data_IF_111799654310
#
_entry.id   IF_111799654310
#
_cell.length_a   1.000
_cell.length_b   1.000
_cell.length_c   1.000
_cell.angle_alpha   90.00
_cell.angle_beta   90.00
_cell.angle_gamma   90.00
#
_symmetry.space_group_name_H-M   'P 1'
#
loop_
_entity.id
_entity.type
_entity.pdbx_description
1 polymer ?
#
# COMPACT_ATOMS: atom_id res chain seq x y z
N UNK A 1 -19.44 63.74 104.05
CA UNK A 1 -20.13 63.41 102.58
C UNK A 1 -19.11 62.29 101.40
N UNK A 2 -17.79 63.73 101.56
CA UNK A 2 -16.53 63.38 100.52
C UNK A 2 -15.77 62.15 100.85
N UNK A 3 -15.29 61.76 102.18
CA UNK A 3 -14.67 60.35 102.19
C UNK A 3 -15.08 58.97 102.04
N UNK A 4 -16.16 58.91 102.45
CA UNK A 4 -17.15 57.98 102.36
C UNK A 4 -17.05 57.02 100.86
N UNK A 5 -17.65 58.32 99.79
CA UNK A 5 -17.42 57.84 98.58
C UNK A 5 -15.94 57.61 97.65
N UNK A 6 -15.46 58.04 98.04
CA UNK A 6 -13.64 57.81 97.98
C UNK A 6 -13.34 56.30 98.63
N UNK A 7 -14.02 55.53 99.87
CA UNK A 7 -13.64 54.58 100.36
C UNK A 7 -14.38 53.46 99.16
N UNK A 8 -15.98 53.62 98.64
CA UNK A 8 -16.77 53.08 97.98
C UNK A 8 -16.17 53.13 96.54
N UNK A 9 -15.94 54.06 95.91
CA UNK A 9 -14.82 53.58 94.92
C UNK A 9 -13.95 52.84 94.76
N UNK A 10 -12.92 53.26 95.96
CA UNK A 10 -11.87 52.19 95.84
C UNK A 10 -12.25 50.83 95.69
N UNK A 11 -13.22 50.45 96.53
CA UNK A 11 -13.48 48.64 96.79
C UNK A 11 -13.99 48.42 95.76
N UNK A 12 -15.33 49.15 94.96
CA UNK A 12 -15.43 48.93 93.81
C UNK A 12 -14.36 48.87 92.69
N UNK A 13 -13.41 50.05 92.56
CA UNK A 13 -12.60 49.12 91.65
C UNK A 13 -11.30 47.82 92.18
N UNK A 14 -11.23 47.80 93.19
CA UNK A 14 -10.58 46.39 93.45
C UNK A 14 -11.56 45.50 93.13
N UNK A 15 -12.86 45.38 93.22
CA UNK A 15 -13.80 44.28 93.26
C UNK A 15 -13.77 43.91 91.33
N UNK A 16 -13.73 45.26 91.17
CA UNK A 16 -13.61 45.11 88.91
C UNK A 16 -12.60 44.44 88.96
N UNK A 17 -11.27 44.80 88.95
CA UNK A 17 -10.11 44.20 89.11
C UNK A 17 -9.85 43.06 89.34
N UNK A 18 -10.73 42.22 90.73
CA UNK A 18 -9.94 40.71 91.08
C UNK A 18 -11.32 40.14 89.78
N UNK A 19 -12.92 40.39 89.70
CA UNK A 19 -12.77 39.60 88.71
C UNK A 19 -12.43 39.92 87.44
N UNK A 20 -11.78 41.03 86.99
CA UNK A 20 -11.21 40.56 85.49
C UNK A 20 -10.16 39.74 85.34
N UNK A 21 -9.04 39.52 86.65
CA UNK A 21 -8.23 38.37 86.87
C UNK A 21 -8.51 37.40 87.22
N UNK A 22 -9.46 37.29 87.89
CA UNK A 22 -10.37 35.74 87.66
C UNK A 22 -11.15 35.31 86.68
N UNK A 23 -11.08 36.20 85.79
CA UNK A 23 -11.92 35.68 84.75
C UNK A 23 -11.09 35.36 83.41
N UNK A 24 -9.30 36.09 83.96
CA UNK A 24 -8.43 35.42 83.09
C UNK A 24 -7.89 34.45 83.24
N UNK A 25 -8.09 33.89 84.75
CA UNK A 25 -7.27 32.93 85.28
C UNK A 25 -8.00 31.44 84.52
N UNK A 26 -9.75 31.65 84.66
CA UNK A 26 -10.38 30.86 84.27
C UNK A 26 -10.67 30.90 82.80
N UNK A 27 -10.07 31.16 82.13
CA UNK A 27 -10.37 30.69 80.72
C UNK A 27 -9.69 29.65 80.48
N UNK A 28 -10.63 28.89 80.09
CA UNK A 28 -10.51 27.19 79.84
C UNK A 28 -9.43 27.29 78.70
N UNK A 29 -8.27 26.63 78.02
CA UNK A 29 -7.24 26.40 77.43
C UNK A 29 -8.43 25.25 76.61
N UNK A 30 -8.84 25.88 75.17
CA UNK A 30 -9.42 25.15 74.57
C UNK A 30 -8.78 24.09 74.10
N UNK A 31 -8.84 22.78 74.25
CA UNK A 31 -8.37 21.60 74.01
C UNK A 31 -7.82 22.17 72.36
N UNK A 32 -6.65 21.71 72.36
CA UNK A 32 -5.80 21.66 70.71
C UNK A 32 -6.27 20.48 70.19
N UNK A 33 -6.92 20.65 69.31
CA UNK A 33 -7.19 19.80 68.46
C UNK A 33 -6.04 18.93 68.23
N UNK A 34 -5.96 17.47 68.31
CA UNK A 34 -4.51 16.70 68.05
C UNK A 34 -4.76 16.37 66.69
N UNK A 35 -4.24 17.12 65.34
CA UNK A 35 -3.87 17.05 64.19
C UNK A 35 -4.06 15.50 64.45
N UNK A 36 -4.58 14.83 63.53
CA UNK A 36 -3.97 13.25 63.60
C UNK A 36 -2.67 12.79 62.68
N UNK A 37 -2.19 12.23 63.22
CA UNK A 37 -0.95 12.49 62.89
C UNK A 37 -1.19 11.35 61.55
N UNK A 38 -0.63 11.97 59.94
CA UNK A 38 -0.66 11.48 58.96
C UNK A 38 -0.40 10.19 58.90
N UNK A 39 -1.64 9.22 58.55
CA UNK A 39 -1.65 7.92 58.21
C UNK A 39 -1.04 7.70 57.09
N UNK A 40 0.19 7.23 56.86
CA UNK A 40 0.56 6.95 55.43
C UNK A 40 0.48 5.24 55.56
N UNK A 41 -0.33 4.75 54.39
CA UNK A 41 -0.51 3.53 53.85
C UNK A 41 0.51 2.84 53.47
N UNK A 42 1.43 2.26 53.99
CA UNK A 42 3.02 1.61 53.30
C UNK A 42 2.37 0.27 52.78
N UNK A 43 2.25 0.09 51.58
CA UNK A 43 2.02 -0.65 50.33
C UNK A 43 3.19 -1.48 49.87
N UNK A 44 3.41 -2.87 50.43
CA UNK A 44 4.61 -3.31 49.34
C UNK A 44 4.75 -3.25 48.02
N UNK A 45 6.08 -2.82 47.62
CA UNK A 45 5.98 -3.22 46.20
C UNK A 45 5.50 -4.45 45.32
N UNK A 46 4.79 -4.25 44.61
CA UNK A 46 4.24 -5.58 43.66
C UNK A 46 5.14 -5.22 42.73
N UNK A 47 5.47 -6.59 42.16
CA UNK A 47 5.88 -6.39 40.37
C UNK A 47 4.73 -6.79 39.30
N UNK A 48 4.73 -5.44 38.48
CA UNK A 48 3.89 -5.67 37.99
C UNK A 48 4.53 -5.74 35.85
N UNK A 49 3.74 -5.82 35.45
CA UNK A 49 4.63 -5.79 33.48
C UNK A 49 4.18 -4.29 33.37
N UNK A 50 4.43 -3.54 32.93
CA UNK A 50 4.23 -2.44 32.22
C UNK A 50 4.58 -2.72 30.94
N UNK A 51 3.55 -2.77 30.11
CA UNK A 51 2.97 -2.29 28.59
C UNK A 51 3.07 -1.19 28.14
N UNK A 52 4.69 -0.96 27.01
CA UNK A 52 4.33 -0.09 26.70
C UNK A 52 4.23 0.36 25.35
N UNK A 53 2.84 1.10 24.94
CA UNK A 53 2.30 1.38 23.77
C UNK A 53 3.07 2.25 23.27
N UNK A 54 3.18 3.05 21.36
CA UNK A 54 3.45 3.83 20.89
C UNK A 54 2.63 3.65 19.50
N UNK A 55 1.89 5.33 19.78
CA UNK A 55 0.91 5.32 18.55
C UNK A 55 1.40 5.80 17.37
N UNK A 56 1.66 5.18 16.08
CA UNK A 56 2.12 5.46 14.87
C UNK A 56 0.69 5.99 14.06
N UNK A 57 1.42 6.53 13.22
CA UNK A 57 0.34 6.86 11.79
C UNK A 57 1.36 6.10 10.59
N UNK A 58 0.43 5.54 9.61
CA UNK A 58 0.92 5.03 8.50
C UNK A 58 0.16 5.20 7.57
N UNK A 59 -0.12 5.04 6.37
CA UNK A 59 -0.47 4.67 4.60
C UNK A 59 -0.71 3.63 4.69
N UNK A 60 -2.07 3.29 4.47
CA UNK A 60 -2.82 1.51 3.66
C UNK A 60 -2.80 1.72 2.74
N UNK A 61 -1.63 1.10 1.59
CA UNK A 61 -1.66 0.71 0.48
C UNK A 61 -1.77 -1.03 0.30
N UNK A 62 -2.54 -1.21 -0.98
CA UNK A 62 -2.68 -2.38 -1.38
C UNK A 62 -1.14 -3.38 -1.58
N UNK A 63 -1.25 -4.31 -0.71
CA UNK A 63 -0.30 -5.89 -1.47
C UNK A 63 -0.01 -5.82 -2.37
N UNK A 64 -0.98 -5.69 -3.09
CA UNK A 64 -0.74 -6.09 -4.41
C UNK A 64 -0.67 -5.08 -5.68
N UNK A 65 -0.48 -4.37 -6.56
CA UNK A 65 -0.63 -3.37 -6.94
C UNK A 65 0.00 -3.32 -8.63
N UNK A 66 -0.52 -3.44 -9.48
CA UNK A 66 0.00 -3.43 -11.07
C UNK A 66 -0.57 -2.12 -11.58
N UNK A 67 1.11 -1.61 -12.22
CA UNK A 67 0.69 -0.70 -14.01
C UNK A 67 0.12 -1.29 -14.98
N UNK A 68 -1.12 -0.59 -15.45
CA UNK A 68 -1.72 -1.02 -16.84
C UNK A 68 -0.63 0.20 -17.54
N UNK A 69 -0.05 -0.54 -18.54
CA UNK A 69 1.13 -0.33 -19.16
C UNK A 69 0.84 -0.62 -20.70
N UNK A 70 0.57 0.26 -21.43
CA UNK A 70 0.45 0.64 -22.82
C UNK A 70 1.68 -0.09 -23.66
N UNK A 71 1.70 -1.25 -24.39
CA UNK A 71 2.30 -1.72 -25.30
C UNK A 71 2.41 -1.44 -26.74
N UNK A 72 1.08 -0.92 -27.48
CA UNK A 72 1.28 -0.49 -28.67
C UNK A 72 1.56 1.00 -28.86
N UNK A 73 1.07 1.18 -29.73
CA UNK A 73 1.32 3.09 -30.46
C UNK A 73 -0.63 3.10 -31.59
N UNK A 74 -0.97 3.46 -31.21
CA UNK A 74 -2.14 4.04 -31.83
C UNK A 74 -3.17 5.14 -30.97
N UNK A 75 -3.84 5.50 -31.79
CA UNK A 75 -5.36 6.09 -31.28
C UNK A 75 -6.02 5.07 -30.22
N UNK A 76 -6.90 5.63 -29.36
CA UNK A 76 -7.82 4.71 -28.79
C UNK A 76 -9.23 4.67 -29.28
N UNK A 77 -9.30 3.65 -29.86
CA UNK A 77 -10.93 3.44 -30.39
C UNK A 77 -11.86 3.45 -29.53
N UNK A 78 -11.68 2.55 -28.52
CA UNK A 78 -12.70 1.88 -27.32
C UNK A 78 -11.90 2.10 -26.35
N UNK A 79 -12.88 2.62 -25.12
CA UNK A 79 -12.57 2.38 -23.46
C UNK A 79 -13.86 1.40 -22.82
N UNK A 80 -13.33 0.38 -22.27
CA UNK A 80 -14.50 -0.64 -21.68
C UNK A 80 -14.65 -0.49 -20.06
N UNK A 81 -13.95 0.48 -19.56
CA UNK A 81 -13.77 0.72 -18.21
C UNK A 81 -13.35 2.19 -17.54
N UNK A 82 -13.68 2.30 -16.12
CA UNK A 82 -13.99 3.93 -15.52
C UNK A 82 -13.00 3.49 -14.42
N UNK A 83 -12.39 4.81 -13.94
CA UNK A 83 -12.08 4.33 -12.77
C UNK A 83 -12.81 4.26 -11.90
N UNK A 84 -12.43 3.40 -10.61
CA UNK A 84 -13.26 3.22 -9.36
C UNK A 84 -13.90 1.38 -10.00
N UNK A 85 -13.54 1.58 -11.09
CA UNK A 85 -14.39 0.11 -11.52
C UNK A 85 -13.41 -1.52 -10.61
N UNK A 86 -14.35 -2.74 -10.47
CA UNK A 86 -13.08 -3.64 -10.17
C UNK A 86 -13.53 -4.79 -11.16
N UNK A 87 -12.08 -4.71 -11.83
CA UNK A 87 -11.96 -5.46 -12.69
C UNK A 87 -10.94 -7.06 -12.87
N UNK A 88 -11.54 -8.16 -13.41
CA UNK A 88 -11.02 -9.58 -13.32
C UNK A 88 -9.69 -9.23 -13.63
N UNK A 89 -8.16 -10.37 -13.90
CA UNK A 89 -7.13 -10.28 -14.46
C UNK A 89 -7.28 -10.92 -15.81
N UNK A 90 -7.04 -10.06 -16.86
CA UNK A 90 -7.18 -10.16 -18.17
C UNK A 90 -8.38 -9.44 -19.21
N UNK A 91 -9.14 -9.10 -18.26
CA UNK A 91 -10.02 -8.45 -18.09
C UNK A 91 -9.81 -7.44 -19.59
N UNK A 92 -10.45 -6.95 -20.52
CA UNK A 92 -10.58 -5.84 -21.60
C UNK A 92 -10.92 -4.61 -20.93
N UNK A 93 -9.43 -3.45 -20.71
CA UNK A 93 -9.83 -2.56 -20.35
C UNK A 93 -9.79 -0.97 -21.75
N UNK A 94 -9.44 -1.55 -22.27
CA UNK A 94 -9.43 -0.09 -23.75
C UNK A 94 -8.61 -1.32 -25.07
N UNK A 95 -9.00 -0.72 -26.12
CA UNK A 95 -8.26 -1.03 -27.48
C UNK A 95 -7.81 0.21 -28.25
N UNK A 96 -6.96 -0.15 -28.58
CA UNK A 96 -6.17 1.08 -29.96
C UNK A 96 -6.34 0.79 -31.68
N UNK A 97 -5.82 1.66 -31.84
CA UNK A 97 -5.94 1.38 -33.69
C UNK A 97 -4.50 0.97 -33.95
N UNK A 98 -3.91 0.11 -33.94
CA UNK A 98 -2.58 -0.57 -34.37
C UNK A 98 -2.46 -1.02 -35.46
N UNK A 99 -1.91 0.38 -36.54
CA UNK A 99 -1.80 0.48 -38.20
C UNK A 99 -0.61 -1.25 -38.27
N UNK A 100 0.19 -1.50 -37.18
CA UNK A 100 1.40 -2.05 -37.13
C UNK A 100 0.45 -3.70 -37.44
N UNK A 101 -0.42 -4.04 -37.08
CA UNK A 101 -1.04 -5.08 -36.91
C UNK A 101 -1.89 -5.09 -38.45
N UNK A 102 -2.53 -4.09 -38.85
CA UNK A 102 -2.34 -4.40 -40.46
C UNK A 102 -1.54 -5.00 -41.20
N UNK A 103 -0.30 -4.02 -40.94
CA UNK A 103 0.80 -4.84 -41.84
C UNK A 103 1.55 -5.77 -41.24
N UNK A 104 1.46 -6.40 -40.17
CA UNK A 104 1.95 -7.61 -39.85
C UNK A 104 0.62 -9.08 -40.59
N UNK A 105 -0.76 -8.50 -40.57
CA UNK A 105 -1.55 -9.44 -41.31
C UNK A 105 -1.23 -9.45 -42.94
N UNK A 106 -0.84 -8.72 -43.56
CA UNK A 106 -0.64 -8.35 -45.02
C UNK A 106 0.64 -9.29 -44.94
N UNK A 107 1.70 -9.31 -43.83
CA UNK A 107 3.04 -9.91 -44.06
C UNK A 107 2.41 -11.18 -43.92
N UNK A 108 1.63 -12.06 -43.07
CA UNK A 108 1.30 -13.06 -42.64
C UNK A 108 0.70 -13.85 -43.87
N UNK A 109 -0.02 -13.07 -44.67
CA UNK A 109 -0.83 -13.62 -45.47
C UNK A 109 0.02 -13.56 -46.83
N UNK A 110 1.31 -12.69 -47.49
CA UNK A 110 2.39 -12.99 -47.71
C UNK A 110 2.74 -14.15 -47.99
N UNK A 111 3.69 -14.37 -46.63
CA UNK A 111 4.00 -15.52 -46.09
C UNK A 111 2.98 -17.09 -46.40
N UNK A 112 1.83 -17.20 -46.34
CA UNK A 112 1.51 -17.91 -46.51
C UNK A 112 1.15 -18.53 -47.51
N UNK A 113 0.78 -17.70 -48.39
CA UNK A 113 0.56 -17.77 -49.91
C UNK A 113 1.75 -18.30 -50.66
N UNK A 114 3.59 -17.52 -50.23
CA UNK A 114 4.99 -18.26 -50.48
C UNK A 114 4.54 -19.47 -50.34
N UNK A 115 4.38 -20.37 -48.70
CA UNK A 115 4.41 -21.53 -48.22
C UNK A 115 3.67 -22.55 -49.09
N UNK A 116 2.22 -22.20 -49.51
CA UNK A 116 1.26 -22.86 -50.40
C UNK A 116 1.90 -22.99 -51.63
N UNK A 117 2.21 -21.79 -51.89
CA UNK A 117 3.14 -22.38 -53.48
C UNK A 117 4.39 -23.48 -53.72
N UNK A 118 5.53 -23.28 -52.20
CA UNK A 118 6.32 -24.15 -52.22
C UNK A 118 5.85 -25.34 -51.74
N UNK A 119 4.74 -25.67 -50.91
CA UNK A 119 4.01 -26.90 -50.98
C UNK A 119 3.60 -27.62 -52.04
N UNK A 120 3.32 -26.93 -52.90
CA UNK A 120 2.28 -27.30 -54.69
C UNK A 120 3.77 -27.56 -55.19
N UNK A 121 4.96 -26.73 -55.04
CA UNK A 121 5.68 -27.20 -55.69
C UNK A 121 6.72 -28.71 -55.46
N UNK A 122 6.61 -28.69 -54.22
CA UNK A 122 7.13 -29.87 -53.56
C UNK A 122 6.12 -31.25 -54.02
N UNK A 123 4.61 -31.11 -53.89
CA UNK A 123 3.60 -32.13 -54.53
C UNK A 123 4.32 -32.82 -56.06
N UNK A 124 4.68 -31.52 -56.96
CA UNK A 124 4.86 -31.90 -57.94
C UNK A 124 5.90 -32.63 -58.40
N UNK A 125 7.31 -32.24 -57.72
CA UNK A 125 8.60 -32.47 -57.50
C UNK A 125 8.59 -34.30 -57.01
N UNK A 126 7.80 -34.53 -56.29
CA UNK A 126 7.38 -35.63 -55.32
C UNK A 126 7.83 -37.08 -56.75
N UNK A 127 6.18 -36.10 -57.53
CA UNK A 127 6.04 -37.03 -58.05
C UNK A 127 6.52 -37.28 -59.31
N UNK A 128 7.77 -36.27 -59.99
CA UNK A 128 8.90 -36.46 -60.64
C UNK A 128 9.84 -37.12 -59.82
N UNK A 129 10.07 -37.53 -58.45
CA UNK A 129 11.54 -37.75 -57.65
C UNK A 129 10.94 -39.88 -57.75
N UNK A 130 9.62 -39.73 -57.79
CA UNK A 130 9.32 -41.32 -57.79
C UNK A 130 9.26 -42.09 -59.18
N UNK A 131 8.75 -40.82 -60.26
CA UNK A 131 9.26 -41.62 -61.42
C UNK A 131 10.76 -41.78 -62.01
N UNK A 132 11.69 -41.20 -61.36
CA UNK A 132 13.01 -41.16 -61.68
C UNK A 132 13.90 -40.16 -62.59
N UNK A 133 12.73 -38.74 -63.05
CA UNK A 133 13.13 -37.58 -63.52
C UNK A 133 13.63 -36.66 -63.26
N UNK A 134 13.76 -36.70 -61.76
CA UNK A 134 14.45 -35.72 -60.94
C UNK A 134 15.66 -36.40 -59.88
N UNK A 135 17.17 -35.97 -59.90
CA UNK A 135 17.54 -36.65 -58.58
C UNK A 135 17.45 -36.13 -57.18
N UNK A 136 17.87 -36.75 -56.53
CA UNK A 136 17.60 -36.76 -55.08
C UNK A 136 17.70 -35.19 -54.20
N UNK A 137 19.01 -34.41 -55.00
CA UNK A 137 19.58 -33.68 -54.47
C UNK A 137 18.68 -32.07 -54.60
N UNK A 138 17.85 -32.21 -56.19
CA UNK A 138 16.99 -31.47 -56.45
C UNK A 138 15.94 -31.65 -55.31
N UNK A 139 15.07 -33.48 -55.35
CA UNK A 139 13.87 -32.96 -54.50
C UNK A 139 14.42 -32.56 -53.20
N UNK A 140 14.84 -32.93 -52.32
CA UNK A 140 15.83 -32.00 -51.45
C UNK A 140 16.03 -31.37 -51.35
N UNK A 141 16.79 -30.04 -52.26
CA UNK A 141 16.55 -28.76 -52.42
C UNK A 141 15.25 -28.19 -52.34
N UNK A 142 13.87 -28.93 -52.90
CA UNK A 142 12.85 -28.84 -52.59
C UNK A 142 11.85 -28.61 -51.53
N UNK A 143 12.61 -29.67 -50.79
CA UNK A 143 12.04 -29.93 -49.26
C UNK A 143 12.22 -28.59 -48.72
N UNK A 144 13.93 -28.33 -48.61
CA UNK A 144 14.14 -27.34 -47.96
C UNK A 144 13.45 -25.74 -48.29
N UNK A 145 12.98 -25.65 -49.53
CA UNK A 145 12.43 -24.64 -49.95
C UNK A 145 11.08 -24.48 -49.39
N UNK A 146 10.53 -25.65 -48.82
CA UNK A 146 9.07 -25.52 -48.30
C UNK A 146 9.43 -25.40 -46.90
N UNK A 147 10.66 -26.15 -46.07
CA UNK A 147 10.82 -25.67 -44.69
C UNK A 147 11.28 -24.23 -44.19
N UNK A 148 12.07 -23.46 -45.57
CA UNK A 148 12.58 -22.40 -45.43
C UNK A 148 10.83 -21.50 -45.26
N UNK A 149 10.08 -21.24 -46.29
CA UNK A 149 8.83 -21.08 -46.24
C UNK A 149 7.96 -21.07 -45.06
N UNK A 150 7.73 -22.71 -44.65
CA UNK A 150 7.35 -22.17 -43.32
C UNK A 150 8.21 -21.82 -42.18
N UNK A 151 9.04 -21.88 -41.85
CA UNK A 151 9.88 -20.83 -41.00
C UNK A 151 9.13 -19.21 -41.13
N UNK A 152 9.13 -18.90 -42.35
CA UNK A 152 9.04 -17.61 -42.34
C UNK A 152 7.70 -17.31 -42.21
N UNK A 153 6.44 -18.20 -42.55
CA UNK A 153 4.58 -18.31 -42.35
C UNK A 153 5.36 -17.79 -40.74
N UNK A 154 5.68 -18.65 -40.32
CA UNK A 154 5.65 -19.01 -38.30
C UNK A 154 6.33 -17.75 -37.80
N UNK A 155 7.37 -17.47 -38.30
CA UNK A 155 7.58 -15.71 -37.73
C UNK A 155 6.83 -14.62 -38.22
N UNK A 156 6.19 -14.84 -39.57
CA UNK A 156 5.22 -13.37 -39.75
C UNK A 156 4.18 -13.82 -38.99
N UNK A 157 3.41 -14.97 -38.85
CA UNK A 157 2.71 -15.47 -37.66
C UNK A 157 2.59 -14.83 -35.98
N UNK A 158 3.71 -15.27 -35.89
CA UNK A 158 4.23 -14.67 -34.20
C UNK A 158 4.15 -13.18 -33.93
N UNK A 159 4.99 -12.64 -35.34
CA UNK A 159 4.74 -10.84 -35.15
C UNK A 159 3.39 -10.24 -35.09
N UNK A 160 2.03 -11.08 -36.11
CA UNK A 160 1.15 -10.41 -36.22
C UNK A 160 0.62 -10.79 -34.47
N UNK A 161 0.88 -12.08 -34.20
CA UNK A 161 0.03 -12.24 -32.70
C UNK A 161 0.57 -11.45 -31.76
N UNK A 162 2.02 -11.30 -31.69
CA UNK A 162 2.52 -9.94 -31.29
C UNK A 162 2.21 -8.56 -31.24
N UNK A 163 1.26 -7.93 -32.34
CA UNK A 163 0.39 -6.91 -32.55
C UNK A 163 -1.02 -7.30 -32.18
N UNK A 164 -1.50 -8.12 -32.45
CA UNK A 164 -2.82 -8.52 -31.98
C UNK A 164 -2.82 -8.25 -30.44
N UNK A 165 -2.10 -8.69 -29.55
CA UNK A 165 -1.96 -8.66 -28.57
C UNK A 165 -1.77 -6.73 -27.68
N UNK A 166 -0.85 -6.44 -28.25
CA UNK A 166 -0.48 -5.37 -28.46
C UNK A 166 -1.88 -4.40 -28.84
N UNK A 167 -2.40 -4.06 -29.16
CA UNK A 167 -4.00 -3.55 -30.00
C UNK A 167 -5.00 -3.88 -28.89
N UNK A 168 -5.23 -4.44 -27.35
CA UNK A 168 -5.70 -4.75 -26.59
C UNK A 168 -5.36 -4.78 -25.38
N UNK A 169 -5.46 -3.38 -24.46
CA UNK A 169 -4.98 -3.91 -23.35
C UNK A 169 -5.73 -4.21 -22.13
N UNK A 170 -5.31 -5.08 -20.97
CA UNK A 170 -6.20 -6.06 -20.44
C UNK A 170 -5.01 -5.93 -19.21
N UNK A 171 -6.49 -6.06 -18.00
CA UNK A 171 -5.59 -5.88 -16.67
C UNK A 171 -4.64 -6.94 -16.07
N UNK A 172 -3.51 -6.52 -15.75
CA UNK A 172 -2.71 -7.70 -15.33
C UNK A 172 -3.15 -8.53 -14.16
N UNK A 173 -3.75 -8.13 -13.46
CA UNK A 173 -4.41 -8.50 -11.94
C UNK A 173 -5.63 -8.14 -11.77
N UNK A 174 -6.02 -9.26 -10.81
CA UNK A 174 -8.11 -8.26 -10.56
C UNK A 174 -7.58 -7.15 -9.54
N UNK A 175 -8.60 -6.08 -9.04
CA UNK A 175 -8.87 -5.88 -8.23
C UNK A 175 -9.32 -4.19 -8.98
N UNK A 176 -9.36 -2.90 -8.22
CA UNK A 176 -10.11 -1.90 -8.29
C UNK A 176 -9.47 -1.31 -9.16
N UNK A 177 -9.61 -0.89 -10.31
CA UNK A 177 -9.19 0.63 -11.03
C UNK A 177 -9.18 1.64 -10.36
N UNK A 178 -7.84 1.84 -9.42
CA UNK A 178 -7.59 3.17 -8.62
C UNK A 178 -7.82 4.57 -9.35
N UNK A 179 -6.85 4.61 -10.55
CA UNK A 179 -6.37 5.73 -11.63
C UNK A 179 -6.32 4.61 -12.68
N UNK A 180 -7.15 5.69 -13.68
CA UNK A 180 -7.05 5.31 -14.89
C UNK A 180 -7.30 6.76 -16.02
N UNK A 181 -6.66 6.98 -16.81
CA UNK A 181 -6.30 8.47 -17.43
C UNK A 181 -6.41 7.99 -19.00
N UNK A 182 -7.46 7.22 -19.26
CA UNK A 182 -7.50 7.07 -20.89
C UNK A 182 -9.11 7.49 -21.76
N UNK A 183 -8.87 8.32 -22.74
CA UNK A 183 -10.12 8.49 -22.88
C UNK A 183 -9.99 8.11 -24.38
N UNK A 184 -11.07 8.21 -24.89
CA UNK A 184 -11.67 7.54 -26.27
C UNK A 184 -10.79 8.95 -27.37
N UNK A 185 -10.35 8.39 -28.68
CA UNK A 185 -9.14 9.34 -29.29
C UNK A 185 -7.86 9.84 -28.62
N UNK A 186 -7.43 9.09 -27.60
CA UNK A 186 -6.37 9.74 -26.96
C UNK A 186 -5.26 8.72 -27.90
N UNK A 187 -4.10 9.56 -28.14
CA UNK A 187 -2.77 9.05 -28.70
C UNK A 187 -1.97 8.17 -27.49
N UNK A 188 -1.98 6.48 -27.76
CA UNK A 188 -1.02 5.81 -26.75
C UNK A 188 -0.19 5.94 -27.20
N UNK A 189 1.06 5.68 -26.86
CA UNK A 189 2.78 5.62 -26.90
C UNK A 189 3.16 3.97 -25.86
N UNK A 190 3.91 3.39 -26.92
CA UNK A 190 4.17 1.97 -25.86
C UNK A 190 5.20 2.31 -25.27
N UNK A 191 5.01 2.17 -23.56
CA UNK A 191 5.23 2.11 -22.36
C UNK A 191 4.43 3.22 -21.49
N UNK A 192 3.71 4.26 -22.02
CA UNK A 192 2.91 4.82 -21.65
C UNK A 192 1.96 4.31 -20.47
N UNK A 193 2.05 4.71 -19.04
CA UNK A 193 1.20 4.31 -18.13
C UNK A 193 -0.68 4.70 -18.09
N UNK A 194 -1.67 3.66 -18.20
CA UNK A 194 -3.02 4.32 -18.50
C UNK A 194 -3.50 4.09 -17.62
N UNK A 195 -3.04 3.24 -16.09
CA UNK A 195 -3.70 3.34 -14.84
C UNK A 195 -2.89 2.80 -13.79
N UNK A 196 -3.32 2.51 -12.63
CA UNK A 196 -2.90 1.56 -11.71
C UNK A 196 -4.91 0.71 -11.30
N UNK A 197 -3.93 -0.53 -11.16
CA UNK A 197 -4.84 -1.70 -10.23
C UNK A 197 -4.36 -1.39 -9.14
N UNK A 198 -5.46 -1.64 -7.81
CA UNK A 198 -5.37 -2.04 -6.45
C UNK A 198 -5.82 -3.17 -6.82
N UNK A 199 -5.28 -4.55 -5.83
CA UNK A 199 -5.17 -5.74 -5.80
C UNK A 199 -6.09 -6.03 -4.56
N UNK A 200 -7.64 -6.76 -5.01
CA UNK A 200 -7.76 -7.10 -3.51
C UNK A 200 -7.69 -7.31 -2.43
N UNK A 201 -6.69 -8.05 -2.82
CA UNK A 201 -5.90 -9.09 -1.42
C UNK A 201 -5.79 -8.40 -0.33
N UNK A 202 -4.26 -8.66 0.62
CA UNK A 202 -4.00 -8.49 1.68
C UNK A 202 -3.47 -6.84 1.56
N UNK A 203 -3.93 -6.31 2.75
CA UNK A 203 -2.99 -4.53 2.69
C UNK A 203 -2.28 -4.40 3.16
N UNK A 204 -1.19 -4.19 2.95
CA UNK A 204 0.66 -3.28 3.93
C UNK A 204 0.24 -2.18 4.24
N UNK A 205 0.52 -1.60 5.29
CA UNK A 205 0.75 -0.68 6.06
C UNK A 205 2.18 -0.35 6.41
N UNK A 206 2.42 1.14 5.32
CA UNK A 206 4.11 1.69 5.92
C UNK A 206 4.13 2.59 6.73
N UNK A 207 4.55 2.55 7.84
CA UNK A 207 4.80 3.93 8.84
C UNK A 207 6.17 4.02 9.38
N UNK A 208 6.45 4.91 9.81
CA UNK A 208 7.90 5.53 10.14
C UNK A 208 7.93 5.47 11.18
N UNK A 209 9.13 4.44 11.91
CA UNK A 209 9.42 4.57 13.20
C UNK A 209 10.89 5.47 13.49
N UNK A 210 11.01 5.78 14.66
CA UNK A 210 12.15 6.28 15.52
C UNK A 210 13.25 5.17 16.19
N UNK A 211 14.78 5.54 15.73
CA UNK A 211 15.64 4.47 15.97
C UNK A 211 15.50 3.84 17.60
N UNK A 212 14.84 4.16 18.36
CA UNK A 212 14.17 3.76 19.50
C UNK A 212 13.45 2.55 19.93
N UNK A 213 12.72 2.73 18.99
CA UNK A 213 11.13 2.22 18.74
C UNK A 213 11.41 0.97 17.92
N UNK A 214 12.29 1.28 16.84
CA UNK A 214 12.93 0.29 15.82
C UNK A 214 13.66 -0.88 16.94
N UNK A 215 14.34 -0.77 17.42
CA UNK A 215 15.08 -2.05 18.27
C UNK A 215 14.18 -2.54 19.24
N UNK A 216 12.93 -2.31 19.39
CA UNK A 216 12.19 -3.33 20.28
C UNK A 216 10.81 -4.08 19.31
N UNK A 217 11.24 -3.51 17.98
CA UNK A 217 9.97 -4.26 16.52
C UNK A 217 10.90 -5.19 16.49
N UNK A 218 9.96 -6.53 15.88
CA UNK A 218 10.58 -7.57 15.37
C UNK A 218 9.64 -8.16 14.57
N UNK A 219 10.11 -8.54 13.10
CA UNK A 219 9.13 -9.29 12.04
C UNK A 219 8.41 -10.60 12.64
N UNK A 220 7.28 -10.34 12.09
CA UNK A 220 6.09 -10.92 13.40
C UNK A 220 5.61 -10.88 14.14
N UNK A 221 5.94 -9.33 15.13
CA UNK A 221 5.13 -8.73 16.32
C UNK A 221 4.20 -8.38 15.81
N UNK A 222 2.69 -8.78 16.90
CA UNK A 222 1.38 -8.25 15.87
C UNK A 222 1.09 -6.71 16.97
N UNK A 223 0.80 -6.28 15.52
CA UNK A 223 0.17 -4.72 15.34
C UNK A 223 -1.08 -4.76 15.80
N UNK A 224 -1.61 -3.74 16.04
CA UNK A 224 -3.15 -3.25 16.03
C UNK A 224 -3.61 -1.94 15.55
N UNK A 225 -4.27 -2.09 14.39
CA UNK A 225 -4.72 -0.69 13.77
C UNK A 225 -6.05 0.01 13.45
N UNK A 226 -5.70 0.78 14.14
CA UNK A 226 -7.18 1.60 13.96
C UNK A 226 -7.53 2.55 12.74
N UNK A 227 -8.45 2.35 11.85
CA UNK A 227 -9.22 2.81 10.80
C UNK A 227 -11.01 3.52 11.21
N UNK A 228 -10.85 4.67 10.92
CA UNK A 228 -12.00 4.96 11.66
C UNK A 228 -13.22 4.45 12.54
N UNK A 229 -12.09 4.31 13.87
CA UNK A 229 -13.05 3.74 14.85
C UNK A 229 -13.63 2.02 14.95
N UNK A 230 -12.54 1.32 13.76
CA UNK A 230 -12.45 0.18 13.81
C UNK A 230 -10.80 -0.63 13.85
N UNK A 231 -11.21 -1.35 14.52
CA UNK A 231 -10.05 -2.10 14.97
C UNK A 231 -9.85 -3.24 14.33
N UNK A 232 -8.35 -3.62 13.09
CA UNK A 232 -7.92 -4.46 13.10
C UNK A 232 -6.52 -5.01 13.34
N UNK A 233 -6.65 -6.27 13.62
CA UNK A 233 -5.24 -6.99 13.78
C UNK A 233 -4.24 -7.31 12.93
N UNK A 234 -2.80 -7.02 12.68
CA UNK A 234 -1.52 -7.30 11.62
C UNK A 234 -0.82 -7.73 12.08
N UNK A 235 0.28 -8.26 11.37
CA UNK A 235 1.39 -8.64 12.07
C UNK A 235 2.42 -7.86 11.24
N UNK A 236 3.74 -7.17 11.30
CA UNK A 236 4.59 -6.98 11.09
C UNK A 236 5.82 -7.95 9.89
N UNK A 237 5.57 -7.26 8.91
CA UNK A 237 6.11 -8.27 7.97
C UNK A 237 7.48 -8.02 7.60
N UNK A 238 8.05 -6.91 7.47
CA UNK A 238 9.16 -6.42 6.90
C UNK A 238 9.45 -5.06 7.47
N UNK A 239 10.99 -5.54 7.75
CA UNK A 239 11.48 -4.07 8.57
C UNK A 239 12.72 -3.12 7.42
N UNK A 240 12.36 -1.72 6.83
CA UNK A 240 13.29 -1.68 6.05
C UNK A 240 13.99 0.05 6.37
N UNK A 241 15.45 -0.59 6.60
CA UNK A 241 16.14 0.94 7.25
C UNK A 241 16.51 1.17 6.27
N UNK A 242 16.13 2.63 6.33
CA UNK A 242 16.66 3.92 5.03
C UNK A 242 17.91 4.64 5.71
N UNK A 243 18.82 4.42 5.62
CA UNK A 243 20.07 5.09 6.47
C UNK A 243 19.86 6.49 5.46
N UNK A 244 19.58 7.89 5.86
CA UNK A 244 20.32 8.75 5.36
C UNK A 244 21.41 9.16 5.03
N UNK A 245 21.82 9.70 3.80
CA UNK A 245 23.12 9.93 3.61
C UNK A 245 23.56 11.06 4.13
N UNK A 246 23.01 11.65 5.19
CA UNK A 246 23.18 12.96 5.78
C UNK A 246 23.97 12.50 7.26
N UNK A 247 23.70 10.86 7.72
CA UNK A 247 24.26 9.99 8.90
C UNK A 247 25.72 9.48 8.43
N UNK A 248 26.20 9.88 7.48
CA UNK A 248 27.74 9.54 6.83
C UNK A 248 28.63 10.18 7.12
N UNK A 249 28.53 11.57 7.92
CA UNK A 249 29.14 12.96 7.41
C UNK A 249 29.44 13.02 9.39
N UNK A 250 29.14 12.48 10.00
CA UNK A 250 29.67 12.33 11.98
C UNK A 250 30.32 11.53 11.78
#
# INVERSE_FOLDING_TARGET
>A
MKKIVKIVMGVAAVGAVGVLVFARINKKEEPIEAVPDPVVQIKNPEMGTIELFTDLTGSVEPQDSAYVINKGVGEVLEVYVKQGDTVEKGQKLYKIDNKSLDAARISVNTAKLSLDNAQTNLNRMKVLYESGDISAQSYESTVNGVDMARLQYESAKLNYDVQAENTVVSAPIGGVLESFSVDVHDMMNSGGMAGMIAGEGSKSISFNVSERVHKGIKAGDPVEVEKNGTQYQGTITEEMWWISPADFLR
#
